data_IF_413098586662
#
_entry.id   IF_413098586662
#
_cell.length_a   1.000
_cell.length_b   1.000
_cell.length_c   1.000
_cell.angle_alpha   90.00
_cell.angle_beta   90.00
_cell.angle_gamma   90.00
#
_symmetry.space_group_name_H-M   'P 1'
#
loop_
_entity.id
_entity.type
_entity.pdbx_description
1 polymer ?
#
# COMPACT_ATOMS: atom_id res chain seq x y z
N UNK A 1 9.57 22.10 16.43
CA UNK A 1 8.29 20.68 16.11
C UNK A 1 6.91 21.82 15.33
N UNK A 2 7.41 22.03 13.76
CA UNK A 2 6.09 22.75 13.60
C UNK A 2 4.68 21.80 12.95
N UNK A 3 3.93 22.20 13.94
CA UNK A 3 2.50 21.39 13.92
C UNK A 3 1.95 22.17 12.39
N UNK A 4 2.21 20.84 11.69
CA UNK A 4 1.07 21.45 10.07
C UNK A 4 0.17 20.33 9.93
N UNK A 5 -1.03 20.95 10.52
CA UNK A 5 -2.39 20.01 10.94
C UNK A 5 -3.01 19.39 9.37
N UNK A 6 -2.46 19.74 8.46
CA UNK A 6 -2.38 19.61 6.44
C UNK A 6 -1.92 18.39 6.40
N UNK A 7 -0.37 18.74 6.54
CA UNK A 7 0.64 18.03 6.18
C UNK A 7 0.56 16.49 5.12
N UNK A 8 0.05 17.40 3.96
CA UNK A 8 -0.47 16.07 3.10
C UNK A 8 -0.83 15.14 3.00
N UNK A 9 -2.27 14.89 4.13
CA UNK A 9 -3.13 13.75 4.80
C UNK A 9 -4.21 14.39 4.36
N UNK A 10 -4.53 15.49 3.44
CA UNK A 10 -6.12 15.90 2.45
C UNK A 10 -5.78 14.85 1.68
N UNK A 11 -7.22 14.36 1.47
CA UNK A 11 -7.53 13.59 -0.05
C UNK A 11 -6.70 14.49 -1.35
N UNK A 12 -6.95 15.87 -1.42
CA UNK A 12 -6.03 16.66 -2.61
C UNK A 12 -4.70 16.51 -2.37
N UNK A 13 -4.39 16.22 -1.53
CA UNK A 13 -2.82 16.57 -1.45
C UNK A 13 -2.48 14.87 -1.95
N UNK A 14 -2.63 13.94 -1.48
CA UNK A 14 -2.60 12.50 -2.06
C UNK A 14 -3.10 12.65 -3.55
N UNK A 15 -4.28 12.94 -4.14
CA UNK A 15 -4.64 12.97 -5.76
C UNK A 15 -3.52 13.37 -6.56
N UNK A 16 -3.21 14.97 -5.59
CA UNK A 16 -2.16 15.68 -6.56
C UNK A 16 -0.80 14.59 -6.69
N UNK A 17 -0.34 14.18 -5.38
CA UNK A 17 0.56 13.64 -5.49
C UNK A 17 0.64 12.17 -6.37
N UNK A 18 -0.77 11.88 -6.48
CA UNK A 18 -0.96 10.50 -7.80
C UNK A 18 -1.04 10.66 -9.11
N UNK A 19 -0.78 12.13 -9.22
CA UNK A 19 -0.81 11.92 -10.78
C UNK A 19 0.77 12.27 -11.00
N UNK A 20 1.50 11.46 -10.55
CA UNK A 20 2.80 11.53 -10.50
C UNK A 20 2.95 9.81 -11.04
N UNK A 21 3.40 9.46 -12.35
CA UNK A 21 3.74 8.10 -12.19
C UNK A 21 4.35 7.61 -11.22
N UNK A 22 5.30 8.57 -11.06
CA UNK A 22 6.62 7.79 -9.93
C UNK A 22 6.44 7.04 -8.91
N UNK A 23 5.48 8.19 -8.39
CA UNK A 23 4.85 8.24 -6.77
C UNK A 23 4.11 7.08 -6.91
N UNK A 24 2.93 6.54 -7.73
CA UNK A 24 2.24 5.31 -8.24
C UNK A 24 2.93 4.08 -7.97
N UNK A 25 4.24 4.27 -8.74
CA UNK A 25 5.10 2.94 -8.91
C UNK A 25 6.30 2.65 -7.05
N UNK A 26 6.48 4.06 -6.46
CA UNK A 26 7.17 3.72 -5.50
C UNK A 26 5.64 3.25 -4.53
N UNK A 27 4.87 3.73 -4.48
CA UNK A 27 3.65 3.19 -3.75
C UNK A 27 3.72 2.08 -3.70
N UNK A 28 3.33 1.59 -4.72
CA UNK A 28 3.00 -0.26 -5.52
C UNK A 28 4.36 -0.84 -5.11
N UNK A 29 5.63 -0.41 -5.08
CA UNK A 29 7.29 -1.17 -4.58
C UNK A 29 6.69 -1.32 -3.05
N UNK A 30 6.25 -0.12 -2.59
CA UNK A 30 6.51 0.04 -1.18
C UNK A 30 5.10 -1.41 -0.01
N UNK A 31 4.33 -1.23 -0.94
CA UNK A 31 3.36 -2.15 -0.71
C UNK A 31 3.95 -3.76 -0.88
N UNK A 32 4.59 -4.28 -1.81
CA UNK A 32 4.78 -5.41 -2.12
C UNK A 32 5.84 -5.42 -0.94
N UNK A 33 6.95 -5.09 -0.84
CA UNK A 33 7.99 -5.16 0.00
C UNK A 33 7.68 -5.29 1.65
N UNK A 34 6.76 -4.05 1.55
CA UNK A 34 6.36 -3.76 3.31
C UNK A 34 5.59 -5.08 3.69
N UNK A 35 4.61 -5.61 2.72
CA UNK A 35 3.71 -6.64 2.92
C UNK A 35 4.61 -7.96 3.35
N UNK A 36 6.01 -7.80 1.92
CA UNK A 36 6.48 -9.30 2.38
C UNK A 36 7.56 -8.92 3.34
N UNK A 37 7.65 -8.18 4.15
CA UNK A 37 8.70 -7.80 5.59
C UNK A 37 7.59 -7.87 6.07
N UNK A 38 6.83 -7.25 6.89
CA UNK A 38 5.60 -7.64 7.40
C UNK A 38 5.50 -8.92 7.54
N UNK A 39 5.18 -9.08 6.96
CA UNK A 39 4.68 -11.14 6.74
C UNK A 39 5.49 -12.11 7.11
N UNK A 40 6.78 -12.03 7.01
CA UNK A 40 8.20 -12.67 7.01
C UNK A 40 8.19 -12.50 8.29
N UNK A 41 8.12 -10.98 8.94
CA UNK A 41 8.73 -10.80 10.47
C UNK A 41 7.57 -11.52 11.17
N UNK A 42 6.38 -11.46 10.99
CA UNK A 42 5.59 -11.86 11.65
C UNK A 42 5.49 -13.49 11.98
N UNK A 43 5.79 -14.20 10.56
CA UNK A 43 5.96 -15.58 10.72
C UNK A 43 7.13 -15.97 11.46
N UNK A 44 8.32 -15.14 11.51
CA UNK A 44 9.22 -15.38 12.20
C UNK A 44 9.26 -15.65 13.70
N UNK A 45 8.29 -14.44 14.36
CA UNK A 45 7.60 -14.67 15.68
C UNK A 45 7.53 -15.72 15.79
N UNK A 46 6.27 -16.32 15.00
CA UNK A 46 5.56 -17.51 15.49
C UNK A 46 6.35 -18.69 15.43
N UNK A 47 7.35 -18.77 14.89
CA UNK A 47 8.53 -19.72 14.62
C UNK A 47 9.35 -19.85 15.94
N UNK A 48 9.15 -19.02 16.62
CA UNK A 48 9.90 -18.79 18.10
C UNK A 48 9.18 -19.76 19.30
N UNK A 49 7.35 -20.06 18.44
CA UNK A 49 6.70 -21.00 20.13
C UNK A 49 6.93 -22.67 19.03
N UNK A 50 6.92 -23.17 20.12
CA UNK A 50 6.42 -24.78 19.96
C UNK A 50 4.88 -24.84 19.56
N UNK A 51 4.74 -24.59 18.26
CA UNK A 51 3.73 -24.93 17.37
C UNK A 51 3.17 -26.06 17.48
N UNK A 52 2.21 -26.97 17.04
CA UNK A 52 1.33 -28.11 16.89
C UNK A 52 1.57 -27.86 15.52
N UNK A 53 1.62 -28.95 14.62
CA UNK A 53 1.66 -28.73 13.24
C UNK A 53 0.55 -28.03 12.68
N UNK A 54 -0.82 -28.75 12.72
CA UNK A 54 -2.36 -27.69 12.96
C UNK A 54 -2.44 -26.52 13.45
N UNK A 55 -1.67 -25.95 14.28
CA UNK A 55 -1.52 -24.69 14.04
C UNK A 55 -0.94 -23.46 13.40
N UNK A 56 0.76 -24.30 13.01
CA UNK A 56 1.46 -23.90 11.90
C UNK A 56 0.74 -23.80 10.68
N UNK A 57 0.08 -24.99 10.39
CA UNK A 57 -0.82 -24.69 8.72
C UNK A 57 -1.69 -23.60 8.83
N UNK A 58 -2.45 -23.50 10.25
CA UNK A 58 -3.16 -22.52 10.32
C UNK A 58 -2.86 -20.91 10.15
N UNK A 59 -1.66 -20.77 11.44
CA UNK A 59 -1.31 -19.23 10.80
C UNK A 59 -1.05 -19.16 9.55
N UNK A 60 0.18 -19.38 8.77
CA UNK A 60 0.62 -19.76 7.77
C UNK A 60 -0.50 -19.63 6.29
N UNK A 61 -1.15 -20.20 6.43
CA UNK A 61 -2.33 -19.87 5.63
C UNK A 61 -3.08 -18.96 5.73
N UNK A 62 -3.04 -18.49 7.02
CA UNK A 62 -3.77 -16.90 7.15
C UNK A 62 -3.06 -15.95 6.96
N UNK A 63 -1.94 -15.95 7.13
CA UNK A 63 -0.93 -14.82 7.06
C UNK A 63 -0.87 -14.89 5.08
N UNK A 64 -0.82 -16.14 4.56
CA UNK A 64 -0.71 -16.04 2.75
C UNK A 64 -2.16 -15.75 2.13
N UNK A 65 -3.41 -15.91 3.21
CA UNK A 65 -4.74 -15.37 2.16
C UNK A 65 -4.61 -13.96 2.68
N UNK A 66 -4.41 -13.44 3.84
CA UNK A 66 -4.27 -12.10 4.31
C UNK A 66 -3.05 -11.01 3.36
N UNK A 67 -1.82 -11.67 3.40
CA UNK A 67 -0.88 -11.15 2.50
C UNK A 67 -1.46 -11.15 1.03
N UNK A 68 -2.16 -12.03 0.35
CA UNK A 68 -2.70 -11.61 -1.26
C UNK A 68 -3.56 -10.65 -1.01
N UNK A 69 -4.84 -10.96 -0.60
CA UNK A 69 -5.60 -9.99 -0.24
C UNK A 69 -5.27 -8.64 0.09
N UNK A 70 -4.50 -7.92 0.79
CA UNK A 70 -4.06 -6.83 1.34
C UNK A 70 -3.16 -6.42 0.31
N UNK A 71 -2.26 -7.00 -0.38
CA UNK A 71 -1.45 -6.47 -1.64
C UNK A 71 -2.35 -6.03 -2.73
N UNK A 72 -3.41 -7.42 -3.27
CA UNK A 72 -3.99 -7.13 -4.67
C UNK A 72 -5.09 -5.72 -3.85
N UNK A 73 -5.77 -5.67 -2.77
CA UNK A 73 -6.35 -4.66 -2.62
C UNK A 73 -5.68 -3.29 -2.51
N UNK A 74 -4.50 -3.06 -2.27
CA UNK A 74 -3.96 -1.78 -2.33
C UNK A 74 -3.23 -1.45 -3.73
N UNK A 75 -2.86 -2.62 -4.19
CA UNK A 75 -2.79 -2.47 -5.91
C UNK A 75 -3.45 -2.01 -6.57
N UNK A 76 -5.13 -2.10 -6.59
CA UNK A 76 -6.33 -2.00 -7.21
C UNK A 76 -6.47 -0.45 -6.40
N UNK A 77 -6.60 0.33 -5.36
CA UNK A 77 -6.40 1.39 -5.16
C UNK A 77 -5.48 2.00 -5.51
N UNK A 78 -4.49 1.92 -5.71
CA UNK A 78 -2.99 2.86 -6.09
C UNK A 78 -3.27 2.96 -8.06
N UNK A 79 -4.44 1.94 -8.66
CA UNK A 79 -4.68 2.26 -10.37
C UNK A 79 -5.91 2.61 -10.48
N UNK A 80 -7.08 2.32 -9.06
CA UNK A 80 -8.24 3.34 -9.37
C UNK A 80 -7.81 4.73 -9.09
N UNK A 81 -7.24 5.52 -9.16
CA UNK A 81 -7.05 6.84 -8.66
C UNK A 81 -6.75 7.11 -9.81
N UNK A 82 -7.87 8.15 -10.34
CA UNK A 82 -7.81 8.70 -12.08
C UNK A 82 -6.61 10.07 -12.12
N UNK A 83 -6.07 9.88 -13.02
CA UNK A 83 -5.67 10.88 -13.43
C UNK A 83 -6.88 12.35 -13.83
N UNK A 84 -6.35 13.36 -13.30
CA UNK A 84 -6.87 14.43 -13.71
C UNK A 84 -6.25 15.10 -15.06
N UNK A 85 -7.06 15.37 -15.93
CA UNK A 85 -6.42 16.32 -17.31
C UNK A 85 -6.85 17.78 -16.81
N UNK A 86 -5.82 18.30 -16.87
CA UNK A 86 -6.02 20.09 -17.05
C UNK A 86 -6.40 20.03 -18.72
N UNK A 87 -7.15 20.19 -18.45
CA UNK A 87 -7.83 20.88 -19.73
C UNK A 87 -7.30 22.17 -20.42
N UNK A 88 -6.20 22.26 -21.14
CA UNK A 88 -5.41 23.37 -21.50
C UNK A 88 -6.16 24.14 -22.78
N UNK A 89 -7.02 25.17 -21.67
CA UNK A 89 -7.86 25.85 -22.24
C UNK A 89 -6.92 26.85 -23.26
N UNK A 90 -6.85 26.74 -24.33
CA UNK A 90 -5.73 27.20 -25.31
C UNK A 90 -7.40 28.43 -25.72
N UNK A 91 -6.71 29.49 -24.72
CA UNK A 91 -7.54 31.17 -24.92
C UNK A 91 -6.66 31.38 -26.21
N UNK A 92 -7.39 31.18 -27.32
CA UNK A 92 -6.95 31.82 -28.69
C UNK A 92 -7.24 33.56 -28.00
N UNK A 93 -5.94 34.70 -27.88
CA UNK A 93 -6.46 36.12 -28.10
C UNK A 93 -7.50 36.67 -28.55
#
# INVERSE_FOLDING_TARGET
>A
MHYTPESGHTYDAVLARMQSNWYRVLDLTFIVLGMYHGLNGVWGIFRDYKLKSWQTITIISILIILGLAFTLWGIKTILDIPYVQTSSGLLVK
#
